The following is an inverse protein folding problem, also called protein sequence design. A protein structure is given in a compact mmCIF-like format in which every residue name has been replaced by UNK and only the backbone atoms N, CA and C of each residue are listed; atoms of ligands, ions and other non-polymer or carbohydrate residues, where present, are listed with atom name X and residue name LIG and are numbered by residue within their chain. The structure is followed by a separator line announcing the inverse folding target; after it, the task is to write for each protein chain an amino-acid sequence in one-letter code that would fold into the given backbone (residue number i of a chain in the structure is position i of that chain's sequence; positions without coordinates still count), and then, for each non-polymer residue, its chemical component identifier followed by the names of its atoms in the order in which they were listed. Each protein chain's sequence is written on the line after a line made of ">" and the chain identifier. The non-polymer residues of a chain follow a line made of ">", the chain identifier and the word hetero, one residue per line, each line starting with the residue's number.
data_IF_759697668505
#
_entry.id   IF_759697668505
#
_cell.length_a   1.000
_cell.length_b   1.000
_cell.length_c   1.000
_cell.angle_alpha   90.00
_cell.angle_beta   90.00
_cell.angle_gamma   90.00
#
_symmetry.space_group_name_H-M   'P 1'
#
loop_
_entity.id
_entity.type
_entity.pdbx_description
1 polymer ?
#
# COMPACT_ATOMS: atom_id res chain seq x y z
N UNK A 1 -23.71 12.81 -16.33
CA UNK A 1 -23.58 11.93 -15.65
C UNK A 1 -22.48 10.70 -16.08
N UNK A 2 -21.64 10.51 -16.07
CA UNK A 2 -20.51 8.89 -16.58
C UNK A 2 -20.64 8.20 -15.84
N UNK A 3 -21.04 6.89 -16.01
CA UNK A 3 -21.07 5.33 -14.98
C UNK A 3 -19.58 5.34 -15.03
N UNK A 4 -19.36 5.44 -13.59
CA UNK A 4 -18.10 4.98 -13.49
C UNK A 4 -18.15 3.35 -13.17
N UNK A 5 -17.74 2.58 -13.81
CA UNK A 5 -17.65 1.31 -14.50
C UNK A 5 -16.52 0.60 -13.20
N UNK A 6 -17.28 0.19 -11.83
CA UNK A 6 -16.03 -0.49 -11.69
C UNK A 6 -15.95 -1.92 -11.81
N UNK A 7 -14.42 -2.04 -12.11
CA UNK A 7 -13.94 -3.41 -12.14
C UNK A 7 -13.88 -4.37 -11.06
N UNK A 8 -14.89 -4.67 -10.73
CA UNK A 8 -14.79 -5.85 -9.67
C UNK A 8 -13.83 -6.63 -9.88
N UNK A 9 -13.06 -6.78 -9.96
CA UNK A 9 -12.08 -8.27 -9.76
C UNK A 9 -12.11 -8.93 -8.98
N UNK A 10 -12.91 -9.74 -9.38
CA UNK A 10 -13.30 -11.31 -8.59
C UNK A 10 -11.81 -11.50 -7.72
N UNK A 11 -11.26 -11.63 -7.05
CA UNK A 11 -10.01 -12.08 -6.95
C UNK A 11 -11.09 -13.46 -5.85
N UNK A 12 -10.63 -14.39 -6.99
CA UNK A 12 -10.97 -16.20 -6.45
C UNK A 12 -10.27 -16.77 -5.76
N UNK A 13 -10.34 -16.46 -4.10
CA UNK A 13 -9.00 -16.93 -3.19
C UNK A 13 -9.19 -18.77 -3.84
N UNK A 14 -7.99 -19.13 -4.22
CA UNK A 14 -8.23 -20.53 -4.12
C UNK A 14 -7.49 -20.95 -3.14
N UNK A 15 -8.36 -21.29 -2.06
CA UNK A 15 -8.24 -22.25 -0.71
C UNK A 15 -7.61 -23.90 -1.10
N UNK A 16 -6.83 -23.67 -1.40
CA UNK A 16 -5.43 -24.66 -1.49
C UNK A 16 -5.29 -25.10 0.13
N UNK A 17 -6.28 -26.28 0.73
CA UNK A 17 -6.08 -26.59 1.93
C UNK A 17 -4.97 -27.75 1.55
N UNK A 18 -3.45 -27.02 2.50
CA UNK A 18 -2.39 -28.00 2.73
C UNK A 18 -2.66 -28.45 4.20
N UNK A 19 -3.11 -29.07 4.80
CA UNK A 19 -3.32 -29.64 6.59
C UNK A 19 -1.11 -29.92 6.35
N UNK A 20 -0.88 -29.27 7.11
CA UNK A 20 0.58 -29.49 7.33
C UNK A 20 0.36 -28.91 8.86
N UNK A 21 0.75 -29.74 9.93
CA UNK A 21 1.07 -29.35 10.94
C UNK A 21 2.07 -29.09 11.19
N UNK A 22 2.71 -28.38 11.40
CA UNK A 22 4.37 -27.68 11.92
C UNK A 22 3.90 -26.27 12.87
N UNK A 23 5.01 -26.41 13.37
CA UNK A 23 5.42 -25.16 14.47
C UNK A 23 5.49 -23.98 13.95
N UNK A 24 4.39 -22.89 14.00
CA UNK A 24 4.80 -21.87 13.91
C UNK A 24 6.41 -21.28 12.48
N UNK A 25 5.42 -21.89 11.42
CA UNK A 25 6.31 -21.76 10.15
C UNK A 25 5.74 -20.35 9.18
N UNK A 26 6.33 -19.28 9.53
CA UNK A 26 6.05 -18.15 8.52
C UNK A 26 6.43 -18.38 7.58
N UNK A 27 7.03 -19.41 6.95
CA UNK A 27 7.29 -19.49 5.58
C UNK A 27 6.37 -19.31 4.40
N UNK A 28 6.22 -18.91 3.24
CA UNK A 28 5.70 -19.06 2.05
C UNK A 28 4.55 -18.28 2.20
N UNK A 29 3.60 -18.38 0.66
CA UNK A 29 2.79 -17.15 0.47
C UNK A 29 1.55 -16.57 1.32
N UNK A 30 1.61 -15.26 1.43
CA UNK A 30 0.68 -14.48 2.60
C UNK A 30 -0.30 -13.80 1.30
N UNK A 31 -1.29 -13.35 2.04
CA UNK A 31 -2.24 -12.02 0.99
C UNK A 31 -3.40 -11.54 1.84
N UNK A 32 -3.33 -10.25 1.91
CA UNK A 32 -3.81 -9.67 3.04
C UNK A 32 -4.88 -7.84 2.01
N UNK A 33 -5.23 -7.65 3.01
CA UNK A 33 -6.32 -6.38 2.68
C UNK A 33 -5.64 -5.38 4.13
N UNK A 34 -6.02 -4.16 3.91
CA UNK A 34 -5.53 -3.21 4.53
C UNK A 34 -6.76 -1.63 4.80
N UNK A 35 -7.19 -0.98 5.66
CA UNK A 35 -7.88 0.43 5.71
C UNK A 35 -7.04 1.10 6.51
N UNK A 36 -7.16 2.20 6.00
CA UNK A 36 -5.69 3.30 6.30
C UNK A 36 -6.14 5.10 5.75
N UNK A 37 -5.10 6.00 6.44
CA UNK A 37 -5.26 7.19 6.38
C UNK A 37 -3.82 7.07 5.64
N UNK A 38 -4.01 8.02 4.45
CA UNK A 38 -2.95 8.18 3.07
C UNK A 38 -2.76 10.06 3.19
N UNK A 39 -1.68 10.13 3.28
CA UNK A 39 -1.09 11.76 3.78
C UNK A 39 -0.33 12.47 2.80
N UNK A 40 -0.25 12.79 1.68
CA UNK A 40 0.21 13.24 0.31
C UNK A 40 0.72 15.26 0.96
N UNK A 41 1.62 15.01 1.20
CA UNK A 41 3.19 16.37 1.18
C UNK A 41 3.67 16.64 -0.33
N UNK A 42 3.20 18.07 -0.59
CA UNK A 42 3.59 18.88 -1.71
C UNK A 42 3.87 20.10 -1.44
N UNK A 43 4.76 20.70 -1.45
CA UNK A 43 5.45 22.31 -1.48
C UNK A 43 4.66 23.13 -0.62
N UNK A 44 3.87 22.47 0.58
CA UNK A 44 3.38 23.66 2.15
C UNK A 44 2.09 23.26 1.99
N UNK A 45 1.45 22.23 1.32
CA UNK A 45 0.00 21.62 0.89
C UNK A 45 -0.01 19.81 1.78
N UNK A 46 -0.69 20.10 2.51
CA UNK A 46 -1.09 18.70 2.82
C UNK A 46 -2.53 17.74 2.84
N UNK A 47 -2.09 16.89 2.08
CA UNK A 47 -3.84 16.48 1.73
C UNK A 47 -3.80 14.72 2.07
N UNK A 48 -5.23 14.97 3.38
CA UNK A 48 -5.15 13.43 3.46
C UNK A 48 -6.76 12.91 3.69
N UNK A 49 -6.83 11.84 3.28
CA UNK A 49 -7.50 10.96 2.89
C UNK A 49 -7.76 9.19 4.05
N UNK A 50 -9.02 8.74 3.59
CA UNK A 50 -9.06 7.15 3.99
C UNK A 50 -9.16 6.75 2.47
N UNK A 51 -8.19 5.09 2.46
CA UNK A 51 -7.86 4.49 1.62
C UNK A 51 -7.84 3.55 2.32
N UNK A 52 -7.79 2.34 1.42
CA UNK A 52 -7.93 0.95 1.35
C UNK A 52 -6.40 0.28 0.37
N UNK A 53 -6.13 -0.95 0.47
CA UNK A 53 -4.70 -1.51 -0.05
C UNK A 53 -4.98 -2.74 0.34
N UNK A 54 -4.12 -3.38 -0.84
CA UNK A 54 -4.03 -4.99 -0.95
C UNK A 54 -2.14 -5.17 -1.00
N UNK A 55 -2.05 -6.09 -0.20
CA UNK A 55 -0.77 -6.46 -0.07
C UNK A 55 -0.40 -8.01 -0.21
N UNK A 56 0.73 -8.58 -0.71
CA UNK A 56 0.79 -10.25 -1.02
C UNK A 56 1.90 -9.59 -1.12
N UNK A 57 2.86 -11.28 -0.70
CA UNK A 57 4.14 -11.58 -0.95
C UNK A 57 4.45 -12.94 -0.65
N UNK A 58 5.91 -13.25 -0.19
CA UNK A 58 6.10 -14.73 -0.15
C UNK A 58 7.44 -14.56 0.85
N UNK A 59 7.35 -15.24 2.03
CA UNK A 59 8.68 -15.09 3.09
C UNK A 59 9.77 -16.65 2.59
N UNK A 60 10.57 -15.72 2.20
CA UNK A 60 11.24 -17.66 2.13
C UNK A 60 12.09 -17.53 3.33
N UNK A 61 11.84 -16.81 4.10
CA UNK A 61 12.39 -17.85 5.51
C UNK A 61 11.64 -16.86 6.95
N UNK A 62 11.81 -16.78 8.39
CA UNK A 62 11.69 -16.11 9.23
C UNK A 62 11.71 -14.97 9.41
N UNK A 63 12.82 -14.46 8.76
CA UNK A 63 13.37 -13.25 8.83
C UNK A 63 13.31 -12.25 7.33
N UNK A 64 13.10 -13.10 6.14
CA UNK A 64 13.51 -12.28 4.73
C UNK A 64 11.84 -12.78 4.15
N UNK A 65 11.93 -12.10 3.19
CA UNK A 65 10.40 -11.92 2.64
C UNK A 65 10.56 -11.07 1.11
N UNK A 66 9.87 -10.85 0.39
CA UNK A 66 9.42 -10.14 -0.64
C UNK A 66 7.95 -10.09 -0.77
N UNK A 67 7.51 -8.53 -0.73
CA UNK A 67 6.10 -8.16 -0.71
C UNK A 67 5.90 -6.95 -1.58
N UNK A 68 4.74 -7.15 -2.44
CA UNK A 68 4.31 -6.52 -2.99
C UNK A 68 2.62 -5.40 -2.11
N UNK A 69 2.83 -4.17 -2.61
CA UNK A 69 1.75 -3.82 -1.72
C UNK A 69 1.21 -2.56 -3.20
N UNK A 70 0.07 -2.33 -2.82
CA UNK A 70 -0.83 -1.49 -3.16
C UNK A 70 -2.41 -0.98 -2.42
N UNK A 71 -1.96 0.38 -2.33
CA UNK A 71 -2.94 1.16 -1.36
C UNK A 71 -3.60 2.28 -2.59
N UNK A 72 -4.94 2.12 -2.49
CA UNK A 72 -5.85 3.56 -3.25
C UNK A 72 -6.71 4.38 -1.76
N UNK A 73 -6.35 5.37 -1.96
CA UNK A 73 -7.14 6.42 -1.58
C UNK A 73 -7.80 7.26 -1.88
N UNK A 74 -9.38 7.40 -2.00
CA UNK A 74 -10.53 8.21 -2.79
C UNK A 74 -10.79 9.57 -1.96
N UNK A 75 -11.51 9.89 -2.69
CA UNK A 75 -11.69 11.47 -1.98
C UNK A 75 -10.90 11.91 -0.96
N UNK A 76 -9.67 12.71 -1.48
CA UNK A 76 -9.06 13.67 -0.51
C UNK A 76 -8.70 15.02 -0.94
N UNK A 77 -9.93 15.51 -0.12
CA UNK A 77 -9.98 17.27 0.28
C UNK A 77 -11.16 17.56 0.28
N UNK A 78 -11.39 18.46 1.25
CA UNK A 78 -12.71 19.00 1.49
C UNK A 78 -13.32 20.46 0.17
N UNK A 79 -14.45 19.57 -0.82
CA UNK A 79 -14.31 20.65 -1.79
C UNK A 79 -15.45 20.23 -3.14
N UNK A 80 -15.44 20.68 -3.85
CA UNK A 80 -16.03 20.38 -5.39
C UNK A 80 -14.95 19.85 -6.16
N UNK A 81 -14.05 19.32 -5.88
CA UNK A 81 -12.95 18.48 -7.00
C UNK A 81 -12.35 17.03 -5.90
N UNK A 82 -12.61 16.33 -6.76
CA UNK A 82 -12.46 15.01 -6.35
C UNK A 82 -10.76 14.58 -7.15
N UNK A 83 -9.82 14.41 -5.96
CA UNK A 83 -8.66 13.95 -5.73
C UNK A 83 -8.77 12.52 -5.63
N UNK A 84 -7.96 11.87 -5.90
CA UNK A 84 -7.65 10.41 -6.04
C UNK A 84 -5.80 10.32 -5.73
N UNK A 85 -5.39 9.48 -4.72
CA UNK A 85 -4.33 9.06 -5.09
C UNK A 85 -3.92 7.50 -4.78
N UNK A 86 -2.53 6.79 -5.31
CA UNK A 86 -2.69 5.71 -5.39
C UNK A 86 -0.59 5.74 -5.17
N UNK A 87 -0.81 4.23 -4.76
CA UNK A 87 0.66 3.57 -4.30
C UNK A 87 1.03 2.03 -5.35
N UNK A 88 1.71 1.62 -5.73
CA UNK A 88 2.30 0.43 -5.77
C UNK A 88 3.24 0.32 -5.54
N UNK A 89 3.94 -0.80 -4.80
CA UNK A 89 5.44 -0.59 -4.22
C UNK A 89 5.68 -2.56 -3.87
N UNK A 90 7.02 -2.35 -4.58
CA UNK A 90 7.72 -3.62 -4.52
C UNK A 90 8.66 -3.46 -2.96
N UNK A 91 9.09 -4.64 -2.49
CA UNK A 91 9.77 -4.36 -0.99
C UNK A 91 10.25 -5.21 -0.79
N UNK A 92 11.61 -5.80 -0.29
CA UNK A 92 12.18 -6.56 0.52
C UNK A 92 11.72 -6.46 1.91
N UNK A 93 11.50 -7.34 2.75
CA UNK A 93 10.71 -6.89 3.74
C UNK A 93 11.99 -7.94 4.63
N UNK A 94 11.93 -7.42 6.14
CA UNK A 94 12.86 -8.07 7.72
C UNK A 94 11.82 -8.08 8.53
N UNK A 95 11.95 -9.31 9.10
CA UNK A 95 11.32 -9.53 10.16
C UNK A 95 11.82 -9.93 11.32
N UNK A 96 11.47 -9.64 12.22
CA UNK A 96 12.16 -9.88 13.42
C UNK A 96 11.24 -10.35 14.45
N UNK A 97 10.87 -11.63 14.90
CA UNK A 97 10.02 -12.44 16.00
C UNK A 97 10.45 -11.64 17.22
N UNK A 98 9.62 -11.36 17.89
CA UNK A 98 9.95 -10.75 19.60
C UNK A 98 9.40 -12.13 20.15
N UNK A 99 7.96 -12.59 19.72
CA UNK A 99 7.85 -14.04 20.91
C UNK A 99 6.58 -14.69 19.52
N UNK A 100 6.31 -15.77 19.73
CA UNK A 100 5.05 -16.34 18.95
C UNK A 100 3.75 -15.77 18.46
N UNK A 101 3.78 -14.56 19.00
CA UNK A 101 2.79 -13.54 18.83
C UNK A 101 2.75 -12.40 17.91
N UNK A 102 3.74 -12.06 18.40
CA UNK A 102 4.36 -10.41 17.92
C UNK A 102 5.79 -10.42 17.45
N UNK A 103 5.59 -9.84 16.04
CA UNK A 103 6.84 -9.45 14.91
C UNK A 103 6.59 -8.17 14.58
N UNK A 104 8.43 -7.29 14.53
CA UNK A 104 8.59 -6.31 13.46
C UNK A 104 8.83 -6.59 12.63
N UNK A 105 8.98 -5.44 11.56
CA UNK A 105 9.19 -5.54 10.32
C UNK A 105 9.29 -4.31 9.84
N UNK A 106 10.52 -4.55 9.12
CA UNK A 106 10.64 -3.00 8.02
C UNK A 106 11.04 -3.53 7.00
N UNK A 107 10.86 -2.73 5.76
CA UNK A 107 10.73 -3.31 4.24
C UNK A 107 11.35 -1.34 3.71
N UNK A 108 11.97 -1.91 2.54
CA UNK A 108 12.18 -0.80 1.79
C UNK A 108 12.51 -1.17 0.57
N UNK A 109 12.18 -0.66 -0.60
CA UNK A 109 12.09 -0.53 -2.17
C UNK A 109 11.46 0.43 -2.85
N UNK A 110 10.94 0.20 -3.91
CA UNK A 110 10.93 1.18 -5.08
C UNK A 110 9.05 0.90 -5.28
N UNK A 111 8.43 2.19 -5.41
CA UNK A 111 7.15 2.50 -5.70
C UNK A 111 6.95 3.07 -6.82
N UNK A 112 5.46 3.09 -7.40
CA UNK A 112 5.24 4.15 -7.94
C UNK A 112 4.09 4.90 -7.79
N UNK A 113 3.73 5.50 -7.65
CA UNK A 113 2.49 7.06 -7.54
C UNK A 113 1.88 7.10 -8.35
N UNK A 114 0.74 7.55 -8.00
CA UNK A 114 -0.46 8.17 -9.12
C UNK A 114 -1.27 8.70 -8.23
N UNK A 115 -1.50 10.30 -8.87
CA UNK A 115 -2.25 11.04 -8.25
C UNK A 115 -3.02 12.02 -9.45
N UNK A 116 -4.37 11.77 -9.86
CA UNK A 116 -5.39 12.33 -10.48
C UNK A 116 -6.30 13.09 -9.46
N UNK A 117 -6.30 14.45 -10.26
CA UNK A 117 -7.10 15.78 -9.93
C UNK A 117 -8.30 15.98 -10.91
N UNK A 118 -9.45 15.97 -10.50
CA UNK A 118 -10.82 15.85 -11.15
C UNK A 118 -11.22 17.24 -11.15
N UNK A 119 -10.93 18.47 -11.19
CA UNK A 119 -11.50 19.40 -11.34
C UNK A 119 -12.99 19.46 -12.35
N UNK A 120 -13.88 20.33 -11.31
CA UNK A 120 -15.42 20.01 -11.77
C UNK A 120 -15.82 20.60 -13.27
N UNK A 121 -14.64 21.23 -14.11
CA UNK A 121 -14.98 21.92 -15.14
C UNK A 121 -13.57 22.13 -16.19
N UNK A 122 -12.70 21.46 -15.50
CA UNK A 122 -11.47 20.78 -16.25
C UNK A 122 -11.08 19.62 -16.54
N UNK A 123 -10.25 19.40 -17.49
CA UNK A 123 -9.42 18.01 -17.80
C UNK A 123 -9.17 17.48 -17.05
N UNK A 124 -9.57 15.82 -16.57
CA UNK A 124 -8.56 15.17 -15.66
C UNK A 124 -7.05 15.35 -15.90
N UNK A 125 -6.13 16.13 -15.01
CA UNK A 125 -4.90 15.78 -14.80
C UNK A 125 -4.27 14.40 -13.93
N UNK A 126 -3.55 13.79 -14.66
CA UNK A 126 -3.29 12.64 -14.09
C UNK A 126 -1.26 12.62 -14.06
N UNK A 127 -0.96 12.42 -12.67
CA UNK A 127 0.96 12.19 -12.31
C UNK A 127 0.93 11.56 -11.76
N UNK A 128 1.70 10.96 -12.45
CA UNK A 128 2.84 9.92 -12.40
C UNK A 128 3.99 10.04 -11.87
N UNK A 129 4.68 9.11 -10.61
CA UNK A 129 6.02 9.18 -10.37
C UNK A 129 6.26 7.97 -9.78
N UNK A 130 7.68 7.58 -9.53
CA UNK A 130 8.63 7.03 -9.04
C UNK A 130 8.91 7.52 -7.84
N UNK A 131 9.36 6.09 -6.82
CA UNK A 131 9.79 6.57 -5.63
C UNK A 131 10.68 5.66 -4.69
N UNK A 132 10.99 6.02 -3.51
CA UNK A 132 11.72 4.77 -2.61
C UNK A 132 10.90 4.71 -1.43
N UNK A 133 10.02 3.73 -1.45
CA UNK A 133 9.42 3.50 -0.23
C UNK A 133 9.94 2.63 1.40
N UNK A 134 9.90 3.53 2.05
CA UNK A 134 10.38 2.61 3.66
C UNK A 134 9.13 2.66 4.42
N UNK A 135 8.92 0.92 5.05
CA UNK A 135 7.87 0.71 5.76
C UNK A 135 8.67 0.28 7.01
N UNK A 136 7.85 0.42 8.15
CA UNK A 136 7.70 -0.30 9.51
C UNK A 136 6.61 -0.82 10.02
N UNK A 137 6.38 -1.96 10.62
CA UNK A 137 5.35 -2.20 11.36
C UNK A 137 5.44 -3.22 12.67
N UNK A 138 4.50 -3.68 12.69
CA UNK A 138 4.17 -4.74 13.81
C UNK A 138 3.05 -5.98 13.23
N UNK A 139 3.28 -7.50 13.54
CA UNK A 139 2.31 -8.39 13.19
C UNK A 139 1.81 -8.78 14.46
N UNK A 140 0.78 -9.13 14.71
CA UNK A 140 0.49 -9.65 15.47
C UNK A 140 -0.44 -11.16 14.78
N UNK A 141 0.13 -12.25 15.40
CA UNK A 141 -0.20 -13.76 15.16
C UNK A 141 -2.00 -13.68 15.94
N UNK A 142 -2.91 -14.10 14.92
CA UNK A 142 -4.41 -14.36 15.72
C UNK A 142 -4.38 -15.64 15.52
N UNK A 143 -4.35 -16.27 14.43
CA UNK A 143 -4.07 -18.12 14.41
C UNK A 143 -3.04 -18.46 13.79
N UNK A 144 -2.45 -19.58 13.23
CA UNK A 144 -1.41 -19.95 12.68
C UNK A 144 -1.57 -19.66 11.48
N UNK A 145 -2.38 -19.19 10.95
CA UNK A 145 -2.75 -19.12 9.29
C UNK A 145 -2.66 -16.68 9.38
N UNK A 146 -3.90 -16.63 10.65
CA UNK A 146 -4.47 -14.85 10.50
C UNK A 146 -3.70 -14.37 10.93
N UNK A 147 -3.02 -12.85 10.51
CA UNK A 147 -2.23 -12.69 11.05
C UNK A 147 -2.78 -11.09 11.20
N UNK A 148 -3.13 -10.36 12.05
CA UNK A 148 -3.25 -8.62 12.24
C UNK A 148 -2.24 -7.86 11.76
N UNK A 149 -1.42 -7.15 11.01
CA UNK A 149 -0.96 -6.17 11.20
C UNK A 149 -1.33 -4.14 11.08
N UNK A 150 -0.37 -3.94 11.90
CA UNK A 150 -0.28 -2.12 11.64
C UNK A 150 1.24 -1.83 11.18
N UNK A 151 0.72 -1.07 10.42
CA UNK A 151 1.79 -0.28 9.09
C UNK A 151 2.01 0.81 9.19
N UNK A 152 3.12 1.45 8.81
CA UNK A 152 3.30 2.89 8.44
C UNK A 152 4.24 2.58 7.41
N UNK A 153 3.98 3.22 6.35
CA UNK A 153 4.62 3.31 4.72
C UNK A 153 4.99 4.75 4.55
N UNK A 154 6.07 5.29 4.34
CA UNK A 154 6.51 6.46 3.46
C UNK A 154 7.04 6.07 2.00
N UNK A 155 6.24 7.05 1.03
CA UNK A 155 6.95 6.95 -0.41
C UNK A 155 7.54 8.20 -0.54
N UNK A 156 9.00 8.53 -1.05
CA UNK A 156 9.44 9.62 -0.76
C UNK A 156 9.80 9.38 -2.49
N UNK A 157 9.31 10.56 -3.57
CA UNK A 157 9.62 10.53 -4.97
C UNK A 157 9.34 11.46 -5.79
N UNK A 158 9.29 11.76 -7.25
CA UNK A 158 9.25 12.65 -8.08
C UNK A 158 8.34 12.78 -8.62
N UNK A 159 6.74 13.71 -8.70
CA UNK A 159 5.90 13.30 -9.90
C UNK A 159 6.67 14.29 -10.53
N UNK A 160 6.10 13.43 -12.06
CA UNK A 160 5.69 14.17 -13.42
C UNK A 160 4.71 14.20 -13.91
N UNK A 161 4.32 15.63 -14.54
CA UNK A 161 3.23 15.65 -15.17
C UNK A 161 3.08 15.74 -16.65
N UNK A 162 2.20 14.76 -17.19
CA UNK A 162 2.37 14.47 -18.29
C UNK A 162 1.58 15.73 -19.69
N UNK A 163 2.19 16.87 -19.34
CA UNK A 163 0.99 18.34 -19.81
C UNK A 163 1.78 19.52 -19.61
N UNK A 164 2.70 19.36 -19.14
CA UNK A 164 3.61 20.76 -19.01
C UNK A 164 4.80 20.49 -20.00
N UNK A 165 4.78 21.75 -20.50
CA UNK A 165 6.58 21.37 -21.72
C UNK A 165 7.28 22.55 -20.56
N UNK A 166 7.90 21.86 -19.48
CA UNK A 166 9.20 22.44 -18.86
C UNK A 166 9.00 21.52 -17.67
N UNK A 167 9.94 21.21 -17.04
CA UNK A 167 10.78 20.46 -15.88
C UNK A 167 10.60 20.98 -14.96
N UNK A 168 9.45 20.43 -14.32
CA UNK A 168 8.98 21.13 -13.31
C UNK A 168 8.74 19.51 -12.25
N UNK A 169 9.54 19.14 -11.72
CA UNK A 169 9.89 17.86 -10.90
C UNK A 169 9.29 18.40 -9.53
N UNK A 170 8.02 17.71 -9.30
CA UNK A 170 7.71 18.06 -7.72
C UNK A 170 7.93 16.91 -6.70
N UNK A 171 8.92 17.19 -5.96
CA UNK A 171 8.93 16.75 -4.80
C UNK A 171 7.58 16.19 -4.36
N UNK A 172 7.11 15.20 -3.95
CA UNK A 172 6.40 14.60 -3.39
C UNK A 172 6.57 12.86 -1.97
N UNK A 173 6.26 13.55 -1.06
CA UNK A 173 6.01 12.54 0.06
C UNK A 173 4.42 12.35 -0.02
N UNK A 174 4.24 10.56 0.25
CA UNK A 174 3.11 10.24 0.37
C UNK A 174 3.65 9.52 1.80
N UNK A 175 2.62 9.29 2.79
CA UNK A 175 2.91 8.57 3.63
C UNK A 175 1.47 7.81 4.34
N UNK A 176 1.18 6.52 4.74
CA UNK A 176 0.16 5.96 4.89
C UNK A 176 0.47 4.74 6.21
N UNK A 177 -0.53 5.26 6.98
CA UNK A 177 -0.61 4.58 8.12
C UNK A 177 -1.68 3.26 7.87
N UNK A 178 -1.91 2.47 8.13
CA UNK A 178 -2.51 1.24 7.86
C UNK A 178 -2.62 -0.02 9.02
N UNK A 179 -3.91 -0.22 9.13
CA UNK A 179 -4.67 -1.93 9.70
C UNK A 179 -4.71 -2.67 8.53
N UNK A 180 -3.92 -3.85 8.78
CA UNK A 180 -4.38 -4.60 7.88
C UNK A 180 -4.60 -6.38 8.07
N UNK A 181 -4.88 -6.90 7.58
CA UNK A 181 -5.09 -8.56 7.80
C UNK A 181 -4.58 -9.21 7.27
N UNK A 182 -4.22 -10.36 7.05
CA UNK A 182 -3.24 -11.14 6.02
C UNK A 182 -3.29 -12.37 6.30
N UNK A 183 -3.94 -13.57 5.21
CA UNK A 183 -3.59 -14.98 5.41
C UNK A 183 -2.42 -15.48 5.28
N UNK A 184 -1.67 -16.53 5.66
CA UNK A 184 -0.83 -17.08 5.41
C UNK A 184 -0.63 -18.49 5.15
N UNK A 185 -0.43 -18.64 3.97
CA UNK A 185 -0.67 -20.08 3.57
C UNK A 185 0.15 -21.44 3.81
#
# INVERSE_FOLDING_TARGET
>A
MKRFTIVTASLLAVFASSNVAAANDHTGFYVGGSLGQLKLKSEGSSIDGTGFGAYGGYNFNDWFGLEANMFLSGDLGEGDADFGAGTFALTPKFTYQINDTFAVYGKVGIASMVAVASPANERDEDFTGFGWVYGVGVNASVTEHLNIRLGYDIVKGELDSEHYDGDKNIDADISNFALGMHYQF
#
